data_IF_656368683675
#
_entry.id   IF_656368683675
#
_cell.length_a   1.000
_cell.length_b   1.000
_cell.length_c   1.000
_cell.angle_alpha   90.00
_cell.angle_beta   90.00
_cell.angle_gamma   90.00
#
_symmetry.space_group_name_H-M   'P 1'
#
loop_
_entity.id
_entity.type
_entity.pdbx_description
1 polymer ?
#
# COMPACT_ATOMS: atom_id res chain seq x y z
N UNK A 1 -21.86 -12.93 -13.98
CA UNK A 1 -21.28 -10.96 -14.04
C UNK A 1 -20.56 -11.38 -13.17
N UNK A 2 -19.95 -11.29 -11.74
CA UNK A 2 -19.00 -11.07 -11.17
C UNK A 2 -17.24 -11.62 -11.13
N UNK A 3 -16.95 -12.35 -12.20
CA UNK A 3 -16.43 -12.64 -12.71
C UNK A 3 -15.57 -11.63 -13.63
N UNK A 4 -15.57 -11.04 -14.19
CA UNK A 4 -15.42 -9.96 -15.49
C UNK A 4 -14.96 -9.15 -14.73
N UNK A 5 -15.82 -8.37 -13.62
CA UNK A 5 -15.26 -7.26 -12.73
C UNK A 5 -13.86 -7.56 -11.62
N UNK A 6 -13.83 -8.55 -11.89
CA UNK A 6 -11.93 -9.27 -10.92
C UNK A 6 -10.69 -9.03 -12.31
N UNK A 7 -11.09 -9.21 -13.11
CA UNK A 7 -9.83 -9.34 -13.75
C UNK A 7 -9.47 -8.00 -13.98
N UNK A 8 -10.42 -7.04 -13.87
CA UNK A 8 -10.04 -5.50 -14.64
C UNK A 8 -9.27 -5.06 -13.18
N UNK A 9 -10.04 -5.45 -11.81
CA UNK A 9 -9.21 -5.00 -10.53
C UNK A 9 -7.85 -4.93 -10.51
N UNK A 10 -7.50 -6.49 -11.11
CA UNK A 10 -6.12 -6.53 -10.73
C UNK A 10 -5.01 -6.65 -11.68
N UNK A 11 -5.78 -6.90 -13.28
CA UNK A 11 -4.67 -5.60 -14.18
C UNK A 11 -4.61 -4.12 -13.81
N UNK A 12 -5.73 -3.08 -13.37
CA UNK A 12 -5.56 -1.93 -12.88
C UNK A 12 -4.41 -2.17 -11.55
N UNK A 13 -4.69 -2.95 -10.44
CA UNK A 13 -3.46 -2.85 -9.50
C UNK A 13 -2.10 -3.09 -10.06
N UNK A 14 -2.11 -4.26 -11.12
CA UNK A 14 -0.71 -4.71 -11.67
C UNK A 14 -0.33 -3.36 -12.63
N UNK A 15 -0.56 -2.52 -13.49
CA UNK A 15 -0.64 -1.35 -14.01
C UNK A 15 -0.39 -0.81 -13.14
N UNK A 16 -0.87 -0.05 -11.91
CA UNK A 16 -0.56 0.66 -10.96
C UNK A 16 1.18 0.45 -10.32
N UNK A 17 1.61 -0.65 -9.87
CA UNK A 17 2.54 -1.71 -9.84
C UNK A 17 3.76 -1.48 -10.57
N UNK A 18 3.60 -1.25 -11.92
CA UNK A 18 4.25 -1.38 -12.88
C UNK A 18 4.94 0.03 -13.23
N UNK A 19 3.74 1.18 -12.70
CA UNK A 19 4.10 2.83 -12.50
C UNK A 19 5.12 2.92 -11.50
N UNK A 20 5.22 2.14 -10.41
CA UNK A 20 5.94 2.79 -9.31
C UNK A 20 7.78 3.41 -10.03
N UNK A 21 8.09 2.34 -10.80
CA UNK A 21 9.52 3.02 -10.97
C UNK A 21 9.71 4.13 -11.27
N UNK A 22 8.63 4.83 -12.37
CA UNK A 22 8.59 5.95 -12.48
C UNK A 22 9.14 7.09 -11.59
N UNK A 23 8.13 7.57 -11.02
CA UNK A 23 8.19 8.24 -9.60
C UNK A 23 8.87 8.26 -8.75
N UNK A 24 9.47 6.85 -8.95
CA UNK A 24 10.67 6.43 -7.45
C UNK A 24 11.91 7.48 -8.55
N UNK A 25 12.37 6.93 -9.71
CA UNK A 25 13.47 7.40 -10.49
C UNK A 25 13.34 9.44 -10.71
N UNK A 26 12.44 9.90 -10.73
CA UNK A 26 11.81 11.29 -10.88
C UNK A 26 12.35 12.06 -9.34
N UNK A 27 11.70 10.89 -8.33
CA UNK A 27 11.97 11.44 -6.80
C UNK A 27 13.95 11.02 -6.54
N UNK A 28 14.18 10.18 -7.31
CA UNK A 28 15.80 9.71 -7.00
C UNK A 28 16.61 11.11 -7.50
N UNK A 29 15.89 11.61 -8.86
CA UNK A 29 16.51 12.65 -9.44
C UNK A 29 16.42 14.08 -8.89
N UNK A 30 15.50 13.87 -8.25
CA UNK A 30 14.50 15.66 -7.66
C UNK A 30 14.89 15.40 -5.99
N UNK A 31 15.43 14.84 -5.50
CA UNK A 31 14.93 14.14 -4.13
C UNK A 31 14.59 15.81 -2.90
N UNK A 32 14.94 16.85 -3.29
CA UNK A 32 14.73 17.93 -2.87
C UNK A 32 13.70 18.76 -3.33
N UNK A 33 13.19 18.10 -4.68
CA UNK A 33 12.06 18.73 -4.51
C UNK A 33 10.76 18.05 -4.02
N UNK A 34 9.78 19.02 -3.63
CA UNK A 34 8.20 18.81 -2.93
C UNK A 34 7.74 17.94 -4.69
N UNK A 35 7.25 18.65 -5.42
CA UNK A 35 6.82 17.86 -6.37
C UNK A 35 6.94 16.31 -6.59
N UNK A 36 8.38 16.06 -6.75
CA UNK A 36 8.87 14.92 -7.32
C UNK A 36 8.30 13.88 -5.27
N UNK A 37 8.93 14.58 -4.66
CA UNK A 37 8.64 13.08 -3.68
C UNK A 37 6.89 13.04 -3.29
N UNK A 38 6.02 14.23 -3.60
CA UNK A 38 4.68 14.08 -3.64
C UNK A 38 4.04 13.36 -4.45
N UNK A 39 4.48 13.58 -6.09
CA UNK A 39 4.02 12.72 -6.86
C UNK A 39 4.00 10.44 -6.33
N UNK A 40 5.84 10.33 -5.59
CA UNK A 40 5.99 9.23 -5.08
C UNK A 40 4.91 8.55 -4.28
N UNK A 41 3.95 10.09 -3.00
CA UNK A 41 3.40 9.88 -2.19
C UNK A 41 2.06 9.09 -3.08
N UNK A 42 1.39 10.08 -3.58
CA UNK A 42 0.62 9.53 -4.47
C UNK A 42 0.58 8.59 -5.09
N UNK A 43 1.39 8.51 -5.87
CA UNK A 43 1.19 6.86 -6.78
C UNK A 43 1.29 5.71 -5.25
N UNK A 44 2.01 6.01 -4.16
CA UNK A 44 1.89 4.45 -3.25
C UNK A 44 0.83 4.66 -2.59
N UNK A 45 -0.27 5.73 -2.44
CA UNK A 45 -1.60 5.89 -1.92
C UNK A 45 -2.32 5.61 -3.04
N UNK A 46 -2.52 5.26 -4.04
CA UNK A 46 -3.25 5.15 -5.23
C UNK A 46 -3.06 3.57 -5.10
N UNK A 47 -1.70 3.16 -5.37
CA UNK A 47 -1.45 1.69 -5.07
C UNK A 47 -2.11 1.04 -4.03
N UNK A 48 -2.05 1.43 -3.12
CA UNK A 48 -2.31 0.77 -1.79
C UNK A 48 -4.19 0.49 -1.69
N UNK A 49 -4.78 1.81 -2.50
CA UNK A 49 -5.99 2.26 -2.32
C UNK A 49 -6.88 0.52 -3.15
N UNK A 50 -6.10 0.61 -4.41
CA UNK A 50 -6.15 -0.19 -4.92
C UNK A 50 -6.16 -1.60 -4.46
N UNK A 51 -5.37 -2.10 -3.93
CA UNK A 51 -5.31 -3.26 -2.95
C UNK A 51 -6.05 -3.50 -2.09
N UNK A 52 -7.09 -2.49 -1.36
CA UNK A 52 -7.43 -2.79 -0.56
C UNK A 52 -8.92 -3.82 -1.01
N UNK A 53 -9.24 -2.93 -2.07
CA UNK A 53 -10.53 -3.87 -3.23
C UNK A 53 -10.14 -5.39 -3.75
N UNK A 54 -9.39 -5.42 -3.51
CA UNK A 54 -8.22 -6.58 -3.99
C UNK A 54 -8.24 -8.14 -3.36
N UNK A 55 -7.68 -7.12 -2.02
CA UNK A 55 -7.51 -7.92 -1.23
C UNK A 55 -8.66 -8.40 -0.08
N UNK A 56 -9.53 -7.38 0.10
CA UNK A 56 -11.28 -7.72 0.25
C UNK A 56 -11.72 -8.96 -0.46
N UNK A 57 -11.74 -8.83 -1.88
CA UNK A 57 -11.85 -10.14 -2.72
C UNK A 57 -11.49 -11.22 -2.61
N UNK A 58 -9.70 -11.63 -2.83
CA UNK A 58 -9.11 -12.68 -2.73
C UNK A 58 -9.87 -13.16 -1.28
N UNK A 59 -9.89 -12.77 0.29
CA UNK A 59 -10.26 -13.14 1.39
C UNK A 59 -11.94 -13.63 1.34
N UNK A 60 -12.37 -12.95 0.31
CA UNK A 60 -14.38 -13.47 0.33
C UNK A 60 -14.31 -14.69 -0.67
N UNK A 61 -13.46 -14.42 -1.61
CA UNK A 61 -13.87 -15.26 -2.96
C UNK A 61 -12.87 -16.80 -2.83
N UNK A 62 -11.85 -16.70 -2.67
CA UNK A 62 -10.68 -17.48 -2.61
C UNK A 62 -9.89 -18.29 -1.87
N UNK A 63 -10.15 -17.53 -0.80
CA UNK A 63 -9.46 -18.33 0.77
C UNK A 63 -10.66 -19.02 1.34
N UNK A 64 -10.33 -20.30 2.28
CA UNK A 64 -10.99 -21.07 2.77
C UNK A 64 -11.90 -20.47 3.72
N UNK A 65 -12.55 -20.74 4.31
CA UNK A 65 -13.49 -20.36 5.77
C UNK A 65 -12.74 -20.05 6.76
N UNK A 66 -12.28 -21.23 7.17
CA UNK A 66 -11.20 -21.56 8.08
C UNK A 66 -10.21 -20.35 8.36
N UNK A 67 -9.46 -19.98 7.49
CA UNK A 67 -9.04 -18.65 7.75
C UNK A 67 -9.57 -17.53 7.52
N UNK A 68 -10.26 -17.64 7.61
CA UNK A 68 -11.22 -15.96 7.63
C UNK A 68 -11.69 -15.35 8.55
N UNK A 69 -11.76 -16.08 9.75
CA UNK A 69 -12.51 -16.09 11.29
C UNK A 69 -11.86 -15.24 11.92
N UNK A 70 -10.24 -14.98 12.11
CA UNK A 70 -9.23 -14.45 12.41
C UNK A 70 -9.14 -13.52 11.44
N UNK A 71 -8.89 -13.55 10.28
CA UNK A 71 -8.00 -11.89 10.14
C UNK A 71 -8.67 -10.72 9.31
N UNK A 72 -10.19 -10.78 9.45
CA UNK A 72 -10.78 -9.80 8.26
C UNK A 72 -10.86 -8.39 9.02
N UNK A 73 -10.95 -8.15 10.32
CA UNK A 73 -10.41 -6.34 10.96
C UNK A 73 -9.43 -6.07 10.99
N UNK A 74 -8.23 -6.89 11.10
CA UNK A 74 -6.60 -6.30 11.21
C UNK A 74 -6.06 -6.39 9.88
N UNK A 75 -6.17 -7.12 8.71
CA UNK A 75 -5.95 -6.49 7.12
C UNK A 75 -6.46 -5.47 6.46
N UNK A 76 -8.01 -5.02 7.29
CA UNK A 76 -8.07 -3.88 6.34
C UNK A 76 -7.78 -2.60 6.95
N UNK A 77 -7.35 -2.44 8.59
CA UNK A 77 -7.03 -1.57 9.42
C UNK A 77 -5.60 -1.31 8.78
N UNK A 78 -4.84 -2.23 8.71
CA UNK A 78 -3.93 -2.15 8.31
C UNK A 78 -2.95 -1.32 7.06
N UNK A 79 -3.94 -1.85 6.05
CA UNK A 79 -3.95 -1.29 4.41
C UNK A 79 -4.46 0.04 4.58
N UNK A 80 -5.39 0.43 5.83
CA UNK A 80 -5.58 1.98 5.75
C UNK A 80 -4.76 2.67 6.64
N UNK A 81 -3.98 2.54 7.18
CA UNK A 81 -2.70 2.60 7.97
C UNK A 81 -1.87 3.33 7.04
N UNK A 82 -1.74 2.45 5.69
CA UNK A 82 -0.13 2.26 4.76
C UNK A 82 -1.07 3.88 4.12
N UNK A 83 -2.44 3.73 3.65
CA UNK A 83 -2.89 4.88 2.69
C UNK A 83 -2.93 6.45 3.39
N UNK A 84 -2.97 5.97 5.01
CA UNK A 84 -3.18 7.48 5.98
C UNK A 84 -1.32 8.16 5.86
N UNK A 85 -0.41 7.02 5.88
CA UNK A 85 0.97 7.46 6.21
C UNK A 85 1.52 8.14 4.85
N UNK A 86 0.99 7.42 3.53
CA UNK A 86 1.57 8.30 2.41
C UNK A 86 0.51 9.44 2.25
N UNK A 87 -0.52 9.99 2.37
CA UNK A 87 -1.07 10.96 2.93
C UNK A 87 -0.44 11.97 3.25
N UNK A 88 0.08 11.62 4.78
CA UNK A 88 0.91 12.50 5.75
C UNK A 88 1.75 12.54 5.14
N UNK A 89 3.11 11.84 4.37
CA UNK A 89 4.15 12.44 3.84
C UNK A 89 3.80 12.88 2.70
N UNK A 90 2.62 12.85 1.99
CA UNK A 90 2.08 14.15 1.08
C UNK A 90 2.46 15.00 1.28
N UNK A 91 1.23 15.47 2.55
CA UNK A 91 1.34 16.81 2.89
C UNK A 91 2.67 17.49 3.64
N UNK A 92 3.26 15.91 4.35
CA UNK A 92 4.74 16.88 4.82
C UNK A 92 5.99 17.34 3.87
N UNK A 93 5.67 16.68 2.55
CA UNK A 93 6.70 17.52 1.86
C UNK A 93 7.17 18.34 1.84
N UNK A 94 5.79 19.33 2.00
CA UNK A 94 5.37 21.23 1.50
C UNK A 94 5.89 21.92 2.92
N UNK A 95 5.88 20.89 3.81
CA UNK A 95 6.61 21.55 5.00
C UNK A 95 8.06 21.23 5.54
N UNK A 96 8.61 19.67 4.92
CA UNK A 96 10.38 19.62 5.23
C UNK A 96 10.27 17.66 3.67
N UNK A 97 10.94 18.01 3.20
CA UNK A 97 10.96 17.22 2.26
C UNK A 97 11.95 15.62 3.08
N UNK A 98 12.43 16.26 4.10
CA UNK A 98 13.01 14.91 4.83
C UNK A 98 12.02 14.03 5.79
N UNK A 99 11.10 15.27 5.98
CA UNK A 99 9.75 13.81 7.24
C UNK A 99 9.17 13.31 6.27
N UNK A 100 9.34 13.34 5.02
CA UNK A 100 8.05 13.02 3.98
C UNK A 100 9.08 11.62 3.75
N UNK A 101 10.20 11.75 3.82
CA UNK A 101 11.41 10.27 3.41
C UNK A 101 11.00 9.40 4.73
N UNK A 102 11.11 9.96 5.51
CA UNK A 102 10.86 8.77 7.11
C UNK A 102 9.76 8.51 7.47
N UNK A 103 8.65 9.31 7.05
CA UNK A 103 7.11 8.37 6.90
C UNK A 103 7.14 7.58 5.63
N UNK A 104 7.45 7.58 4.55
CA UNK A 104 7.91 6.71 3.51
C UNK A 104 8.57 5.56 4.26
N UNK A 105 9.79 5.79 4.32
CA UNK A 105 10.45 4.56 5.06
C UNK A 105 10.07 3.79 6.16
N UNK A 106 9.27 4.52 7.07
CA UNK A 106 8.34 3.83 7.94
C UNK A 106 6.95 3.10 7.44
N UNK A 107 6.33 3.42 6.99
CA UNK A 107 5.55 2.82 6.31
C UNK A 107 5.33 1.03 5.80
N UNK A 108 6.31 0.64 5.49
CA UNK A 108 6.54 -0.88 5.27
C UNK A 108 7.34 -1.41 6.59
N UNK A 109 7.53 -0.96 7.69
CA UNK A 109 8.20 -1.35 8.90
C UNK A 109 6.59 -1.70 9.52
N UNK A 110 5.17 -0.63 9.34
CA UNK A 110 4.67 -1.15 10.27
C UNK A 110 3.58 -2.43 9.40
N UNK A 111 3.72 -2.52 8.37
CA UNK A 111 3.32 -3.82 6.90
C UNK A 111 3.64 -5.00 7.68
N UNK A 112 5.32 -5.17 8.00
CA UNK A 112 6.10 -6.54 8.80
C UNK A 112 4.84 -7.12 9.60
N UNK A 113 4.04 -8.17 10.06
CA UNK A 113 3.52 -9.12 10.24
C UNK A 113 4.91 -9.17 11.33
N UNK A 114 4.41 -9.14 13.20
CA UNK A 114 5.14 -9.95 13.53
C UNK A 114 5.46 -11.37 13.55
N UNK A 115 7.06 -11.87 13.64
CA UNK A 115 6.79 -13.54 13.32
C UNK A 115 5.93 -14.36 13.66
N UNK A 116 5.17 -15.12 13.37
CA UNK A 116 4.09 -15.80 14.08
C UNK A 116 5.33 -17.48 14.48
N UNK A 117 5.33 -16.84 15.96
CA UNK A 117 6.08 -17.80 16.75
C UNK A 117 5.53 -19.34 16.50
N UNK A 118 6.65 -20.08 15.86
CA UNK A 118 6.09 -21.56 16.00
C UNK A 118 5.39 -22.23 17.62
N UNK A 119 4.35 -22.22 17.32
CA UNK A 119 4.01 -23.06 18.96
C UNK A 119 3.83 -24.79 18.53
N UNK A 120 4.05 -25.26 17.36
CA UNK A 120 4.75 -26.62 17.62
C UNK A 120 5.79 -27.33 18.38
N UNK A 121 5.02 -27.23 19.94
CA UNK A 121 5.87 -27.94 20.68
C UNK A 121 4.78 -28.56 21.54
#
# INVERSE_FOLDING_TARGET
>A
MRKASCGSIEFIFLMGQAFIPFPTAVMGEYPMNPLAVSLFGVVMAVNTLLFIPLQSYILRNLIKPEMVSEKIPHLTRKSFVGVISYLLGVAATWLNVHIAFILYALTPLFFIPPPQGDHRR
#
